data_IF_630969391015
#
_entry.id   IF_630969391015
#
_cell.length_a   1.000
_cell.length_b   1.000
_cell.length_c   1.000
_cell.angle_alpha   90.00
_cell.angle_beta   90.00
_cell.angle_gamma   90.00
#
_symmetry.space_group_name_H-M   'P 1'
#
loop_
_entity.id
_entity.type
_entity.pdbx_description
1 polymer ?
#
# COMPACT_ATOMS: atom_id res chain seq x y z
N UNK A 1 79.27 58.20 21.63
CA UNK A 1 78.15 57.14 21.82
C UNK A 1 77.47 56.41 21.02
N UNK A 2 77.49 54.91 20.91
CA UNK A 2 76.62 54.42 20.10
C UNK A 2 75.68 54.30 20.22
N UNK A 3 74.11 54.27 19.31
CA UNK A 3 73.04 54.73 19.76
C UNK A 3 72.68 53.82 20.16
N UNK A 4 72.15 52.47 21.30
CA UNK A 4 71.45 51.25 21.35
C UNK A 4 70.15 51.69 20.60
N UNK A 5 69.24 50.92 19.34
CA UNK A 5 68.35 50.90 19.15
C UNK A 5 67.63 49.29 19.92
N UNK A 6 66.51 49.85 20.69
CA UNK A 6 65.42 48.48 21.20
C UNK A 6 65.18 47.61 20.13
N UNK A 7 65.26 45.99 20.26
CA UNK A 7 64.91 45.33 19.26
C UNK A 7 63.73 44.09 19.86
N UNK A 8 62.41 44.42 19.05
CA UNK A 8 61.31 43.74 19.78
C UNK A 8 61.31 42.47 19.28
N UNK A 9 61.38 41.46 19.53
CA UNK A 9 60.94 39.97 18.94
C UNK A 9 59.28 39.46 19.08
N UNK A 10 58.87 39.41 17.88
CA UNK A 10 56.86 39.10 17.63
C UNK A 10 57.91 37.42 17.13
N UNK A 11 56.73 36.66 18.03
CA UNK A 11 56.88 35.25 17.36
C UNK A 11 55.69 35.11 16.94
N UNK A 12 55.82 34.55 15.90
CA UNK A 12 54.08 34.60 14.57
C UNK A 12 54.42 33.05 14.50
N UNK A 13 53.14 31.61 15.63
CA UNK A 13 53.44 30.55 15.19
C UNK A 13 54.41 29.71 15.78
N UNK A 14 54.61 28.29 15.82
CA UNK A 14 55.46 27.75 16.21
C UNK A 14 57.12 27.75 15.42
N UNK A 15 57.30 28.40 14.72
CA UNK A 15 58.37 28.31 13.72
C UNK A 15 59.46 29.51 12.94
N UNK A 16 58.76 31.00 13.29
CA UNK A 16 58.75 31.81 12.56
C UNK A 16 59.19 33.09 13.76
N UNK A 17 60.36 33.79 14.18
CA UNK A 17 60.50 34.61 14.93
C UNK A 17 61.26 35.86 13.82
N UNK A 18 60.41 36.80 13.68
CA UNK A 18 61.31 38.47 13.40
C UNK A 18 61.62 39.52 14.14
N UNK A 19 62.71 39.90 14.06
CA UNK A 19 63.43 41.40 14.76
C UNK A 19 63.31 42.23 13.91
N UNK A 20 62.13 43.40 14.45
CA UNK A 20 62.35 44.41 14.13
C UNK A 20 62.79 45.78 14.85
N UNK A 21 63.87 46.21 14.61
CA UNK A 21 64.26 47.42 14.96
C UNK A 21 63.34 48.51 15.01
N UNK A 22 62.97 49.24 16.48
CA UNK A 22 61.92 50.22 16.68
C UNK A 22 62.72 51.57 17.29
N UNK A 23 62.21 52.29 15.80
CA UNK A 23 62.62 53.35 16.46
C UNK A 23 61.72 54.51 16.72
N UNK A 24 60.41 53.37 16.84
CA UNK A 24 59.16 54.46 17.26
C UNK A 24 58.65 54.31 19.09
N UNK A 25 58.27 55.10 19.76
CA UNK A 25 58.10 54.95 21.00
C UNK A 25 56.46 55.04 21.09
N UNK A 26 55.92 54.43 20.82
CA UNK A 26 54.44 54.10 20.45
C UNK A 26 54.00 52.59 19.75
N UNK A 27 52.36 52.64 19.98
CA UNK A 27 51.86 51.08 19.41
C UNK A 27 51.83 50.94 18.02
N UNK A 28 52.82 49.64 18.08
CA UNK A 28 52.84 49.19 16.33
C UNK A 28 51.51 48.02 16.03
N UNK A 29 51.26 48.61 14.99
CA UNK A 29 49.85 47.78 14.51
C UNK A 29 50.58 46.60 13.82
N UNK A 30 50.41 45.67 14.34
CA UNK A 30 50.51 44.49 13.77
C UNK A 30 49.14 43.50 12.85
N UNK A 31 49.62 43.65 11.80
CA UNK A 31 48.51 42.82 11.15
C UNK A 31 48.55 41.45 10.63
N UNK A 32 48.34 40.32 11.12
CA UNK A 32 48.26 39.31 11.13
C UNK A 32 47.83 38.65 9.39
N UNK A 33 48.18 38.39 8.07
CA UNK A 33 47.66 38.40 6.81
C UNK A 33 47.78 36.96 7.10
N UNK A 34 46.07 35.92 7.42
CA UNK A 34 46.04 34.57 7.15
C UNK A 34 46.07 34.65 5.94
N UNK A 35 46.44 33.60 5.19
CA UNK A 35 46.42 32.94 3.60
C UNK A 35 44.72 32.84 3.25
N UNK A 36 44.43 33.62 2.07
CA UNK A 36 42.98 33.70 2.14
C UNK A 36 42.65 32.85 0.20
N UNK A 37 42.20 32.05 0.03
CA UNK A 37 41.31 31.96 -1.31
C UNK A 37 41.62 33.20 -2.32
N UNK A 38 41.26 32.91 -3.38
CA UNK A 38 41.65 34.07 -4.62
C UNK A 38 39.94 34.93 -4.41
N UNK A 39 39.23 34.81 -3.21
CA UNK A 39 38.02 35.30 -2.62
C UNK A 39 38.12 35.95 -1.56
N UNK A 40 39.47 36.04 -0.85
CA UNK A 40 39.77 36.48 0.85
C UNK A 40 39.01 35.71 1.62
N UNK A 41 38.52 34.48 1.36
CA UNK A 41 38.47 33.39 2.46
C UNK A 41 39.46 32.75 3.10
N UNK A 42 39.48 32.72 4.19
CA UNK A 42 40.76 32.04 5.34
C UNK A 42 40.43 30.21 4.99
N UNK A 43 41.66 29.91 4.71
CA UNK A 43 41.44 28.49 4.04
C UNK A 43 41.39 27.80 5.22
N UNK A 44 40.22 27.23 5.42
CA UNK A 44 39.84 25.76 6.70
C UNK A 44 39.94 24.90 6.28
N UNK A 45 41.38 24.36 6.64
CA UNK A 45 41.71 22.75 6.44
C UNK A 45 40.62 21.67 6.95
N UNK A 46 39.52 21.10 6.42
CA UNK A 46 38.84 20.18 6.46
C UNK A 46 39.43 18.91 6.18
N UNK A 47 39.98 18.04 7.06
CA UNK A 47 40.78 17.28 7.05
C UNK A 47 40.28 16.14 7.24
N UNK A 48 39.06 16.07 7.42
CA UNK A 48 38.17 14.62 7.74
C UNK A 48 37.03 14.43 6.79
N UNK A 49 37.56 13.05 6.52
CA UNK A 49 36.27 12.52 5.37
C UNK A 49 35.31 12.10 6.48
N UNK A 50 33.88 12.88 6.18
CA UNK A 50 32.85 12.60 6.76
C UNK A 50 33.05 11.11 7.20
N UNK A 51 32.50 10.44 8.25
CA UNK A 51 32.19 8.68 8.02
C UNK A 51 31.10 8.63 6.98
N UNK A 52 31.58 7.54 6.50
CA UNK A 52 30.94 6.67 5.67
C UNK A 52 29.48 5.59 6.22
N UNK A 53 28.62 6.25 5.97
CA UNK A 53 27.47 6.08 7.14
C UNK A 53 27.00 4.32 5.96
N UNK A 54 26.65 3.54 6.25
CA UNK A 54 26.04 2.37 5.78
C UNK A 54 24.45 2.42 6.21
N UNK A 55 23.63 3.23 5.46
CA UNK A 55 22.18 3.10 5.48
C UNK A 55 21.83 1.49 4.77
N UNK A 56 21.87 0.84 5.83
CA UNK A 56 21.65 -0.81 6.11
C UNK A 56 19.62 -0.27 6.19
N UNK A 57 18.83 0.08 5.08
CA UNK A 57 17.65 0.06 5.44
C UNK A 57 17.58 -1.64 4.98
N UNK A 58 17.37 -2.34 5.98
CA UNK A 58 17.38 -3.80 6.35
C UNK A 58 16.10 -4.33 4.77
N UNK A 59 16.80 -5.31 4.97
CA UNK A 59 16.00 -6.35 3.42
C UNK A 59 14.65 -6.08 3.62
N UNK A 60 14.52 -5.21 2.65
CA UNK A 60 13.01 -5.63 2.52
C UNK A 60 12.32 -6.82 2.01
N UNK A 61 11.45 -7.34 3.38
CA UNK A 61 10.76 -8.77 3.58
C UNK A 61 9.93 -8.15 2.88
N UNK A 62 9.22 -8.81 1.28
CA UNK A 62 7.83 -8.43 0.59
C UNK A 62 7.43 -9.52 1.83
N UNK A 63 6.80 -9.58 2.83
CA UNK A 63 5.47 -10.45 3.47
C UNK A 63 5.20 -10.95 2.14
N UNK A 64 5.24 -12.29 2.33
CA UNK A 64 4.87 -13.24 1.45
C UNK A 64 3.41 -13.21 0.11
N UNK A 65 3.59 -13.54 -1.17
CA UNK A 65 2.85 -13.15 -2.21
C UNK A 65 1.25 -13.51 -1.43
N UNK A 66 0.65 -12.46 -1.74
CA UNK A 66 -0.48 -12.48 -1.19
C UNK A 66 -1.16 -14.09 -1.44
N UNK A 67 -1.85 -15.15 -0.31
CA UNK A 67 -2.17 -16.32 -1.21
C UNK A 67 -3.22 -16.09 -2.66
N UNK A 68 -2.51 -16.44 -4.17
CA UNK A 68 -3.47 -16.24 -4.86
C UNK A 68 -4.43 -17.31 -4.35
N UNK A 69 -6.03 -16.66 -4.18
CA UNK A 69 -7.12 -17.81 -4.29
C UNK A 69 -7.34 -18.26 -4.98
N UNK A 70 -7.33 -19.68 -4.73
CA UNK A 70 -7.68 -21.13 -5.39
C UNK A 70 -8.75 -20.32 -6.47
N UNK A 71 -8.84 -20.89 -7.99
CA UNK A 71 -9.83 -20.18 -9.14
C UNK A 71 -11.30 -20.93 -8.46
N UNK A 72 -11.94 -20.06 -8.43
CA UNK A 72 -13.47 -20.53 -7.52
C UNK A 72 -14.18 -21.59 -8.74
N UNK A 73 -14.74 -22.28 -7.92
CA UNK A 73 -14.97 -23.90 -8.72
C UNK A 73 -16.34 -23.22 -8.98
N UNK A 74 -16.93 -22.68 -10.29
CA UNK A 74 -18.74 -22.51 -10.56
C UNK A 74 -19.35 -23.71 -10.77
N UNK A 75 -20.23 -24.10 -10.32
CA UNK A 75 -21.40 -25.12 -10.70
C UNK A 75 -22.41 -24.14 -11.14
N UNK A 76 -23.05 -24.71 -11.95
CA UNK A 76 -24.31 -25.16 -12.45
C UNK A 76 -25.41 -26.11 -12.70
N UNK A 77 -26.81 -25.38 -12.35
CA UNK A 77 -27.73 -26.92 -12.31
C UNK A 77 -29.16 -25.87 -12.46
N UNK A 78 -29.98 -26.89 -13.59
CA UNK A 78 -31.18 -26.64 -14.12
C UNK A 78 -32.00 -27.21 -12.90
N UNK A 79 -33.33 -26.34 -12.90
CA UNK A 79 -33.96 -26.83 -12.22
C UNK A 79 -36.01 -26.63 -12.82
N UNK A 80 -36.50 -27.37 -13.02
CA UNK A 80 -38.07 -27.08 -13.85
C UNK A 80 -38.89 -27.75 -12.63
N UNK A 81 -39.83 -26.53 -12.46
CA UNK A 81 -41.91 -26.51 -11.59
C UNK A 81 -41.74 -27.60 -12.13
N UNK A 82 -42.22 -28.26 -11.11
CA UNK A 82 -43.12 -30.09 -11.75
C UNK A 82 -44.70 -29.56 -11.53
N UNK A 83 -44.72 -28.93 -10.31
CA UNK A 83 -46.07 -27.93 -9.99
C UNK A 83 -46.35 -27.05 -10.08
N UNK A 84 -47.53 -26.28 -10.97
CA UNK A 84 -47.90 -24.98 -11.05
C UNK A 84 -48.18 -24.45 -9.82
N UNK A 85 -47.83 -22.95 -9.40
CA UNK A 85 -48.02 -22.73 -8.32
C UNK A 85 -47.96 -23.01 -6.64
N UNK A 86 -46.98 -23.95 -6.89
CA UNK A 86 -46.46 -24.61 -5.52
C UNK A 86 -44.99 -24.70 -5.42
N UNK A 87 -44.42 -23.90 -4.16
CA UNK A 87 -42.91 -23.99 -3.50
C UNK A 87 -42.43 -25.44 -4.04
N UNK A 88 -41.37 -24.96 -4.55
CA UNK A 88 -40.17 -26.52 -4.94
C UNK A 88 -38.73 -26.23 -4.23
N UNK A 89 -38.48 -26.65 -3.39
CA UNK A 89 -37.02 -26.86 -3.46
C UNK A 89 -36.06 -26.61 -4.45
N UNK A 90 -35.04 -26.25 -4.37
CA UNK A 90 -33.87 -26.27 -5.35
C UNK A 90 -33.17 -27.32 -5.66
N UNK A 91 -32.77 -27.99 -6.72
CA UNK A 91 -31.52 -29.51 -6.31
C UNK A 91 -30.63 -29.13 -5.38
N UNK A 92 -30.56 -30.75 -4.38
CA UNK A 92 -29.72 -30.49 -3.29
C UNK A 92 -28.06 -29.95 -4.12
N UNK A 93 -27.53 -29.28 -3.44
CA UNK A 93 -25.77 -28.73 -3.75
C UNK A 93 -25.39 -27.85 -3.03
N UNK A 94 -24.22 -27.38 -2.24
CA UNK A 94 -24.19 -26.60 -1.57
C UNK A 94 -23.45 -25.66 -1.74
N UNK A 95 -23.60 -24.45 -1.65
CA UNK A 95 -22.68 -22.88 -2.14
C UNK A 95 -22.03 -22.40 -0.71
N UNK A 96 -20.49 -21.90 -1.43
CA UNK A 96 -19.90 -21.26 -0.57
C UNK A 96 -19.85 -19.99 -0.59
N UNK A 97 -19.57 -19.65 -2.17
CA UNK A 97 -19.55 -17.80 -2.21
C UNK A 97 -21.04 -17.22 -2.59
N UNK A 98 -21.53 -17.50 -3.52
CA UNK A 98 -22.43 -16.95 -4.29
C UNK A 98 -23.54 -17.95 -5.08
N UNK A 99 -25.18 -17.64 -5.04
CA UNK A 99 -26.01 -18.15 -5.45
C UNK A 99 -26.45 -17.03 -6.65
N UNK A 100 -26.62 -17.40 -7.79
CA UNK A 100 -27.45 -16.79 -8.74
C UNK A 100 -28.38 -17.66 -9.07
N UNK A 101 -29.74 -17.60 -9.60
CA UNK A 101 -30.98 -17.80 -10.06
C UNK A 101 -31.35 -16.62 -10.71
N UNK A 102 -30.97 -17.89 -12.02
CA UNK A 102 -31.45 -16.69 -13.65
C UNK A 102 -33.17 -17.85 -13.96
N UNK A 103 -33.93 -16.64 -14.10
CA UNK A 103 -34.94 -16.80 -14.95
C UNK A 103 -35.31 -16.96 -16.51
N UNK A 104 -35.31 -18.24 -16.62
CA UNK A 104 -35.36 -18.46 -18.37
C UNK A 104 -36.79 -18.64 -19.12
N UNK A 105 -37.86 -18.20 -17.73
CA UNK A 105 -39.14 -18.22 -18.26
C UNK A 105 -39.76 -16.99 -18.88
N UNK A 106 -41.27 -16.87 -19.57
CA UNK A 106 -41.62 -15.55 -19.71
C UNK A 106 -42.30 -15.33 -18.75
N UNK A 107 -42.70 -16.20 -17.91
CA UNK A 107 -43.20 -15.41 -16.74
C UNK A 107 -42.26 -14.97 -15.40
N UNK A 108 -43.33 -14.67 -14.22
CA UNK A 108 -42.27 -13.86 -13.49
C UNK A 108 -42.32 -14.89 -12.21
N UNK A 109 -40.98 -15.39 -12.07
CA UNK A 109 -41.14 -16.64 -10.67
C UNK A 109 -40.60 -15.78 -9.34
N UNK A 110 -40.84 -16.47 -8.34
CA UNK A 110 -40.71 -15.83 -6.92
C UNK A 110 -40.28 -16.68 -6.17
N UNK A 111 -38.84 -16.12 -5.35
CA UNK A 111 -37.99 -17.17 -4.85
C UNK A 111 -38.12 -16.70 -3.11
N UNK A 112 -37.72 -17.78 -2.43
CA UNK A 112 -37.75 -17.55 -0.71
C UNK A 112 -37.33 -19.24 -0.58
N UNK A 113 -38.00 -18.76 0.89
CA UNK A 113 -38.00 -19.97 1.51
C UNK A 113 -39.33 -20.71 1.60
N UNK A 114 -39.17 -22.36 2.01
CA UNK A 114 -40.91 -23.18 2.24
C UNK A 114 -42.09 -22.14 1.97
N UNK A 115 -42.06 -21.27 3.38
CA UNK A 115 -43.08 -20.70 3.71
C UNK A 115 -43.87 -19.52 2.82
N UNK A 116 -42.89 -18.86 2.39
CA UNK A 116 -42.57 -17.29 2.04
C UNK A 116 -41.92 -17.30 0.37
N UNK A 117 -42.86 -17.11 -0.83
CA UNK A 117 -41.08 -16.22 -1.81
C UNK A 117 -42.09 -15.19 -2.11
N UNK A 118 -41.09 -14.15 -1.64
CA UNK A 118 -41.53 -12.85 -1.91
C UNK A 118 -40.30 -12.47 -2.57
N UNK A 119 -39.18 -12.44 -3.47
CA UNK A 119 -38.18 -12.05 -4.29
C UNK A 119 -38.97 -12.25 -5.82
N UNK A 120 -39.17 -11.28 -6.80
CA UNK A 120 -39.86 -11.50 -7.79
C UNK A 120 -38.62 -11.42 -8.85
N UNK A 121 -38.46 -12.49 -9.75
CA UNK A 121 -37.47 -12.36 -10.53
C UNK A 121 -38.46 -11.81 -12.48
N UNK A 122 -38.18 -10.90 -12.74
CA UNK A 122 -38.81 -10.93 -13.98
C UNK A 122 -38.55 -11.87 -15.08
N UNK A 123 -39.13 -11.87 -16.41
CA UNK A 123 -38.76 -12.61 -16.90
C UNK A 123 -37.03 -12.30 -17.80
N UNK A 124 -36.48 -13.31 -18.30
CA UNK A 124 -35.03 -13.21 -18.40
C UNK A 124 -33.89 -12.42 -17.43
N UNK A 125 -34.75 -12.18 -16.35
CA UNK A 125 -34.03 -11.61 -15.16
C UNK A 125 -33.19 -12.59 -13.86
N UNK A 126 -32.26 -11.80 -13.28
CA UNK A 126 -31.34 -12.84 -12.04
C UNK A 126 -31.63 -12.22 -10.72
N UNK A 127 -31.28 -13.09 -9.91
CA UNK A 127 -31.66 -12.68 -8.70
C UNK A 127 -30.12 -13.60 -7.75
N UNK A 128 -29.13 -12.43 -7.50
CA UNK A 128 -28.26 -13.03 -7.17
C UNK A 128 -27.70 -12.78 -5.44
N UNK A 129 -27.14 -13.62 -4.16
CA UNK A 129 -27.28 -14.18 -2.95
C UNK A 129 -25.58 -14.22 -3.03
N UNK A 130 -25.38 -13.23 -2.08
CA UNK A 130 -24.04 -13.22 -1.99
C UNK A 130 -23.63 -13.91 -0.06
N UNK A 131 -22.92 -15.30 -0.16
CA UNK A 131 -23.01 -15.55 1.29
C UNK A 131 -21.38 -15.62 1.98
N UNK A 132 -20.20 -15.25 1.43
CA UNK A 132 -18.87 -14.76 1.45
C UNK A 132 -18.47 -16.20 2.47
N UNK A 133 -18.18 -17.32 1.89
CA UNK A 133 -17.79 -18.64 2.69
C UNK A 133 -18.85 -19.10 3.26
N UNK A 134 -20.01 -18.58 3.58
CA UNK A 134 -20.91 -19.28 4.22
C UNK A 134 -21.63 -20.26 3.71
N UNK A 135 -21.79 -21.59 3.86
CA UNK A 135 -22.20 -22.65 3.11
C UNK A 135 -23.54 -22.56 3.05
N UNK A 136 -24.38 -22.49 1.87
CA UNK A 136 -25.91 -22.25 1.84
C UNK A 136 -26.22 -23.86 1.32
N UNK A 137 -26.80 -24.53 1.79
CA UNK A 137 -27.79 -26.35 1.41
C UNK A 137 -28.83 -24.85 0.28
N UNK A 138 -28.75 -25.37 -1.13
CA UNK A 138 -29.25 -24.83 -2.13
C UNK A 138 -30.67 -25.57 -1.80
N UNK A 139 -31.07 -26.60 -1.37
CA UNK A 139 -32.89 -27.75 -1.32
C UNK A 139 -33.32 -26.85 0.42
N UNK A 140 -33.06 -25.86 0.63
CA UNK A 140 -33.13 -24.39 1.87
C UNK A 140 -33.97 -23.89 0.89
N UNK A 141 -33.62 -23.49 -0.34
CA UNK A 141 -34.04 -22.09 -1.20
C UNK A 141 -35.31 -23.03 -2.07
N UNK A 142 -36.51 -22.26 -2.10
CA UNK A 142 -38.13 -22.67 -2.48
C UNK A 142 -37.83 -21.09 -3.40
N UNK A 143 -39.17 -21.91 -4.73
CA UNK A 143 -38.85 -21.13 -5.94
C UNK A 143 -40.45 -21.45 -6.26
N UNK A 144 -40.99 -20.78 -7.17
CA UNK A 144 -42.21 -20.97 -7.27
C UNK A 144 -42.65 -20.13 -9.07
N UNK A 145 -43.43 -20.45 -10.08
CA UNK A 145 -44.07 -20.15 -10.91
C UNK A 145 -45.31 -20.32 -10.93
N UNK A 146 -46.12 -19.46 -11.90
CA UNK A 146 -47.29 -19.72 -12.73
C UNK A 146 -47.58 -21.08 -13.58
N UNK A 147 -46.48 -21.81 -14.09
CA UNK A 147 -46.75 -22.08 -15.25
C UNK A 147 -46.05 -23.54 -14.92
N UNK A 148 -46.52 -24.90 -14.53
CA UNK A 148 -45.76 -26.29 -14.27
C UNK A 148 -44.82 -26.41 -16.09
N UNK A 149 -43.70 -26.66 -15.52
CA UNK A 149 -42.74 -27.20 -16.99
C UNK A 149 -41.71 -25.79 -16.68
N UNK A 150 -41.97 -24.73 -16.05
CA UNK A 150 -40.88 -23.48 -16.00
C UNK A 150 -39.75 -23.89 -15.67
N UNK A 151 -38.80 -23.07 -16.02
CA UNK A 151 -37.13 -23.95 -15.62
C UNK A 151 -36.61 -22.75 -15.43
N UNK A 152 -35.45 -22.76 -14.46
CA UNK A 152 -34.44 -22.25 -13.71
C UNK A 152 -33.40 -22.35 -13.60
N UNK A 153 -32.34 -21.92 -14.23
CA UNK A 153 -30.64 -22.06 -14.02
C UNK A 153 -30.41 -21.30 -12.78
N UNK A 154 -29.54 -22.24 -12.10
CA UNK A 154 -28.71 -21.90 -10.78
C UNK A 154 -27.33 -21.62 -10.82
N UNK A 155 -26.62 -20.91 -10.79
CA UNK A 155 -25.01 -20.86 -10.67
C UNK A 155 -24.97 -20.32 -9.52
N UNK A 156 -23.97 -21.50 -9.01
CA UNK A 156 -23.46 -21.05 -7.67
C UNK A 156 -21.91 -21.76 -7.51
N UNK A 157 -21.11 -21.01 -6.53
CA UNK A 157 -20.06 -21.89 -5.93
C UNK A 157 -19.62 -21.55 -4.39
#
# INVERSE_FOLDING_TARGET
MADVIPLVSIVLGSSKSYSIPIDFIGNVPIDVLYPTDNNDNVLVNIATPLPAGTNTIGNVNIASPLPFESAVNVNTIEATLTTANTAQALPSGTAYNFITIYNKNSDTIYVGSSSKQNIPILSGGSYSIDIHQAPINLASIYWVSSTAGDYIEVMYA
#
